data_IF_131003548482
#
_entry.id   IF_131003548482
#
_cell.length_a   1.000
_cell.length_b   1.000
_cell.length_c   1.000
_cell.angle_alpha   90.00
_cell.angle_beta   90.00
_cell.angle_gamma   90.00
#
_symmetry.space_group_name_H-M   'P 1'
#
loop_
_entity.id
_entity.type
_entity.pdbx_description
1 polymer ?
#
# COMPACT_ATOMS: atom_id res chain seq x y z
N UNK A 1 -7.18 -9.57 -1.42
CA UNK A 1 -6.14 -8.34 0.05
C UNK A 1 -5.04 -8.85 0.10
N UNK A 2 -4.24 -7.66 0.49
CA UNK A 2 -2.88 -7.86 1.34
C UNK A 2 -3.26 -8.91 2.06
N UNK A 3 -1.58 -9.84 1.63
CA UNK A 3 -1.25 -10.40 3.18
C UNK A 3 -0.56 -9.65 4.23
N UNK A 4 -0.88 -8.94 4.83
CA UNK A 4 -0.52 -7.72 5.78
C UNK A 4 -1.94 -8.23 7.34
N UNK A 5 -1.20 -8.38 8.33
CA UNK A 5 -1.49 -8.96 9.65
C UNK A 5 -2.12 -7.18 9.93
N UNK A 6 -3.05 -7.41 10.95
CA UNK A 6 -3.28 -5.52 11.49
C UNK A 6 -2.57 -5.04 11.90
N UNK A 7 -1.55 -5.79 12.57
CA UNK A 7 -0.29 -5.12 12.86
C UNK A 7 0.89 -3.81 12.19
N UNK A 8 0.35 -4.48 10.56
CA UNK A 8 0.76 -3.67 9.48
C UNK A 8 0.49 -2.79 8.88
N UNK A 9 -1.23 -2.69 9.58
CA UNK A 9 -2.19 -1.49 8.86
C UNK A 9 -2.18 -0.52 9.53
N UNK A 10 -1.86 0.91 9.45
CA UNK A 10 -1.77 2.43 9.89
C UNK A 10 -2.90 2.89 8.95
N UNK A 11 -3.50 3.93 9.39
CA UNK A 11 -5.01 5.07 8.53
C UNK A 11 -4.50 6.03 9.70
N UNK A 12 -4.34 7.65 8.87
CA UNK A 12 -4.26 8.52 9.27
C UNK A 12 -5.58 9.68 8.80
N UNK A 13 -7.07 8.99 9.30
CA UNK A 13 -8.03 9.72 8.91
C UNK A 13 -8.23 11.20 9.24
N UNK A 14 -6.85 12.32 9.79
CA UNK A 14 -7.30 13.73 9.94
C UNK A 14 -6.47 14.42 8.52
N UNK A 15 -5.53 13.57 8.58
CA UNK A 15 -4.63 13.84 7.53
C UNK A 15 -4.81 13.69 5.60
N UNK A 16 -5.13 11.98 5.71
CA UNK A 16 -5.11 11.43 4.92
C UNK A 16 -6.22 10.04 5.24
N UNK A 17 -7.76 10.76 5.02
CA UNK A 17 -9.14 10.27 5.14
C UNK A 17 -9.16 8.98 4.41
N UNK A 18 -8.84 9.17 3.29
CA UNK A 18 -9.08 8.11 2.27
C UNK A 18 -7.77 6.92 1.66
N UNK A 19 -6.98 6.94 2.41
CA UNK A 19 -5.83 5.90 2.23
C UNK A 19 -5.37 5.34 3.85
N UNK A 20 -5.62 3.99 3.05
CA UNK A 20 -4.68 3.02 4.31
C UNK A 20 -2.87 2.71 3.77
N UNK A 21 -2.42 2.88 4.86
CA UNK A 21 -1.31 2.79 4.68
C UNK A 21 -0.70 1.12 5.22
N UNK A 22 -0.30 0.36 4.23
CA UNK A 22 0.60 -0.90 4.65
C UNK A 22 1.69 -1.18 4.73
N UNK A 23 2.17 -1.42 5.73
CA UNK A 23 3.62 -1.44 5.73
C UNK A 23 4.09 -3.46 5.45
N UNK A 24 5.22 -3.16 4.53
CA UNK A 24 5.68 -4.65 4.21
C UNK A 24 7.24 -4.23 3.84
N UNK A 25 7.92 -5.75 4.27
CA UNK A 25 8.98 -5.26 4.02
C UNK A 25 9.64 -5.61 3.15
N UNK A 26 10.60 -5.19 2.35
CA UNK A 26 11.01 -5.62 0.80
C UNK A 26 12.34 -5.94 1.03
N UNK A 27 12.78 -6.69 -0.16
CA UNK A 27 13.67 -7.69 -0.46
C UNK A 27 14.30 -6.67 -1.62
N UNK A 28 15.80 -6.26 -1.27
CA UNK A 28 16.54 -5.50 -2.27
C UNK A 28 17.30 -6.43 -3.51
N UNK A 29 16.59 -6.66 -4.66
CA UNK A 29 17.45 -7.58 -5.48
C UNK A 29 18.41 -6.66 -5.87
N UNK A 30 19.70 -7.27 -6.52
CA UNK A 30 20.62 -6.67 -7.33
C UNK A 30 20.14 -5.70 -8.45
N UNK A 31 19.38 -6.31 -8.77
CA UNK A 31 18.96 -5.48 -10.16
C UNK A 31 18.04 -4.12 -10.07
N UNK A 32 18.45 -3.63 -9.35
CA UNK A 32 18.19 -1.83 -8.98
C UNK A 32 16.58 -1.91 -8.71
N UNK A 33 15.65 -3.00 -8.93
CA UNK A 33 14.29 -3.42 -9.16
C UNK A 33 13.90 -3.81 -8.16
N UNK A 34 12.98 -3.20 -7.31
CA UNK A 34 12.52 -3.80 -6.13
C UNK A 34 10.73 -3.99 -5.83
N UNK A 35 11.09 -5.40 -5.27
CA UNK A 35 9.80 -6.22 -5.39
C UNK A 35 9.57 -6.71 -4.10
N UNK A 36 8.20 -7.33 -3.60
CA UNK A 36 8.30 -8.23 -2.67
C UNK A 36 6.99 -8.82 -3.09
N UNK A 37 7.51 -10.26 -2.97
CA UNK A 37 5.97 -11.15 -3.53
C UNK A 37 5.13 -11.42 -2.22
N UNK A 38 3.83 -11.30 -2.55
CA UNK A 38 2.77 -11.28 -2.08
C UNK A 38 1.52 -12.34 -2.77
N UNK A 39 0.89 -12.49 -2.13
CA UNK A 39 -0.51 -13.31 -2.54
C UNK A 39 -2.07 -12.33 -2.23
N UNK A 40 -2.87 -13.06 -3.23
CA UNK A 40 -4.06 -11.92 -3.65
C UNK A 40 -5.18 -13.27 -3.71
N UNK A 41 -5.57 -13.06 -2.61
CA UNK A 41 -6.28 -14.46 -2.47
C UNK A 41 -8.23 -13.57 -3.39
N UNK A 42 -8.41 -14.66 -3.75
CA UNK A 42 -9.88 -13.68 -4.73
C UNK A 42 -10.84 -14.13 -4.08
N UNK A 43 -11.40 -13.05 -3.78
CA UNK A 43 -13.42 -12.88 -3.17
C UNK A 43 -13.96 -13.03 -4.00
N UNK A 44 -14.44 -12.76 -5.09
CA UNK A 44 -14.84 -12.85 -6.04
C UNK A 44 -14.64 -13.91 -7.67
N UNK A 45 -15.29 -14.19 -8.44
CA UNK A 45 -15.39 -15.26 -9.70
C UNK A 45 -14.83 -13.88 -10.74
N UNK A 46 -13.74 -14.03 -11.33
CA UNK A 46 -13.49 -12.63 -11.81
C UNK A 46 -12.53 -12.96 -13.38
N UNK A 47 -11.78 -12.22 -13.91
CA UNK A 47 -10.63 -12.05 -14.32
C UNK A 47 -9.56 -12.02 -13.18
N UNK A 48 -8.58 -12.42 -13.59
CA UNK A 48 -7.53 -12.30 -12.56
C UNK A 48 -6.95 -10.82 -12.67
N UNK A 49 -6.56 -10.62 -14.36
CA UNK A 49 -5.97 -8.82 -14.28
C UNK A 49 -6.90 -7.54 -13.53
N UNK A 50 -8.26 -7.39 -14.14
CA UNK A 50 -9.64 -7.25 -13.25
C UNK A 50 -9.37 -7.37 -11.65
N UNK A 51 -9.48 -8.38 -11.02
CA UNK A 51 -9.42 -8.22 -9.65
C UNK A 51 -8.45 -7.78 -8.87
N UNK A 52 -7.10 -8.23 -10.06
CA UNK A 52 -5.83 -7.63 -8.82
C UNK A 52 -5.87 -6.08 -9.41
N UNK A 53 -6.23 -5.38 -10.50
CA UNK A 53 -5.97 -4.31 -11.04
C UNK A 53 -7.25 -3.18 -10.08
N UNK A 54 -8.40 -4.00 -10.06
CA UNK A 54 -9.30 -3.14 -9.41
C UNK A 54 -8.43 -2.93 -7.55
N UNK A 55 -8.15 -4.07 -6.97
CA UNK A 55 -7.49 -4.15 -5.82
C UNK A 55 -5.92 -3.37 -5.22
N UNK A 56 -4.85 -3.31 -6.47
CA UNK A 56 -3.86 -2.55 -6.17
C UNK A 56 -3.15 -1.85 -7.18
N UNK A 57 -4.16 -1.76 -8.07
CA UNK A 57 -3.78 -0.33 -9.54
C UNK A 57 -2.72 -0.71 -9.85
N UNK A 58 -1.68 0.09 -9.81
CA UNK A 58 -0.28 -0.43 -10.81
C UNK A 58 0.55 -1.03 -9.31
N UNK A 59 0.43 -0.89 -8.37
CA UNK A 59 0.99 -1.44 -7.40
C UNK A 59 1.72 -2.79 -7.50
N UNK A 60 0.83 -4.16 -7.89
CA UNK A 60 1.30 -5.17 -8.69
C UNK A 60 1.31 -5.43 -9.60
N UNK A 61 2.81 -6.29 -10.24
CA UNK A 61 2.84 -7.18 -11.42
C UNK A 61 2.50 -8.57 -11.51
N UNK A 62 1.88 -9.83 -12.01
CA UNK A 62 1.96 -10.47 -12.25
C UNK A 62 1.74 -11.46 -13.48
N UNK A 63 2.36 -12.58 -12.98
CA UNK A 63 2.45 -13.30 -14.88
C UNK A 63 1.19 -13.81 -15.72
N UNK A 64 0.52 -14.71 -14.58
CA UNK A 64 -0.73 -15.08 -15.23
C UNK A 64 -1.96 -14.14 -15.19
N UNK A 65 -1.83 -13.16 -15.77
CA UNK A 65 -3.44 -12.25 -15.89
C UNK A 65 -4.88 -12.52 -16.27
N UNK A 66 -4.81 -13.02 -17.39
CA UNK A 66 -5.43 -13.58 -18.55
C UNK A 66 -6.28 -15.16 -18.07
N UNK A 67 -6.23 -15.53 -16.70
CA UNK A 67 -6.56 -16.79 -15.91
C UNK A 67 -8.19 -15.85 -15.13
N UNK A 68 -9.38 -16.98 -15.48
CA UNK A 68 -10.24 -16.45 -14.98
C UNK A 68 -9.82 -17.42 -13.07
N UNK A 69 -10.28 -16.37 -12.04
CA UNK A 69 -10.31 -16.95 -11.12
C UNK A 69 -11.19 -17.57 -10.33
N UNK A 70 -11.66 -18.29 -9.57
CA UNK A 70 -12.87 -18.36 -8.31
C UNK A 70 -12.37 -17.81 -6.83
N UNK A 71 -13.73 -17.28 -6.40
CA UNK A 71 -13.32 -17.39 -4.82
C UNK A 71 -12.55 -18.00 -4.25
N UNK A 72 -12.21 -17.71 -3.22
CA UNK A 72 -11.14 -18.47 -2.69
C UNK A 72 -10.01 -18.74 -3.28
N UNK A 73 -9.17 -18.54 -4.57
CA UNK A 73 -8.41 -19.15 -5.60
C UNK A 73 -7.12 -17.92 -5.26
N UNK A 74 -5.59 -18.15 -5.09
CA UNK A 74 -4.39 -17.60 -4.64
C UNK A 74 -3.83 -17.31 -6.32
N UNK A 75 -3.78 -15.60 -6.33
CA UNK A 75 -2.98 -15.36 -7.02
C UNK A 75 -1.30 -15.08 -6.54
N UNK A 76 -0.32 -15.37 -6.99
CA UNK A 76 1.01 -15.01 -6.61
C UNK A 76 1.52 -13.65 -7.31
N UNK A 77 1.77 -12.49 -6.71
CA UNK A 77 1.99 -11.37 -7.01
C UNK A 77 3.11 -10.53 -6.37
N UNK A 78 3.67 -9.63 -7.44
CA UNK A 78 5.20 -8.71 -7.26
C UNK A 78 4.26 -7.58 -6.86
N UNK A 79 4.72 -7.28 -5.63
CA UNK A 79 4.50 -5.18 -5.26
C UNK A 79 5.60 -4.99 -5.64
N UNK A 80 5.62 -3.57 -6.37
CA UNK A 80 6.36 -2.86 -6.58
C UNK A 80 6.62 -1.89 -5.06
N UNK A 81 7.92 -2.00 -4.50
CA UNK A 81 8.50 -1.54 -3.49
C UNK A 81 9.97 -0.49 -4.34
N UNK A 82 10.06 0.46 -3.25
CA UNK A 82 11.56 0.97 -3.63
C UNK A 82 12.68 0.66 -2.41
N UNK A 83 13.96 0.70 -2.71
CA UNK A 83 14.60 0.52 -1.57
C UNK A 83 15.66 2.08 -1.56
N UNK A 84 15.72 2.71 -0.20
CA UNK A 84 16.34 3.86 -0.51
C UNK A 84 17.32 3.49 0.43
N UNK A 85 18.94 3.66 -0.36
CA UNK A 85 20.41 3.74 0.73
C UNK A 85 20.10 5.24 1.03
N UNK A 86 18.92 5.78 0.99
CA UNK A 86 19.60 7.19 1.67
C UNK A 86 18.85 7.11 2.99
N UNK A 87 18.76 8.39 3.92
CA UNK A 87 18.57 9.16 5.15
C UNK A 87 16.79 8.01 5.56
N UNK A 88 16.25 7.98 4.66
CA UNK A 88 14.79 7.74 4.76
C UNK A 88 14.46 6.56 5.66
N UNK A 89 13.51 6.33 6.46
CA UNK A 89 12.90 5.01 6.91
C UNK A 89 12.22 4.06 6.29
N UNK A 90 11.71 4.97 5.59
CA UNK A 90 9.91 4.50 5.10
C UNK A 90 9.83 4.80 3.64
N UNK A 91 9.92 4.18 2.30
CA UNK A 91 10.19 4.64 0.86
C UNK A 91 8.28 3.65 0.62
N UNK A 92 7.43 4.60 0.50
CA UNK A 92 6.28 4.52 0.26
C UNK A 92 5.76 4.32 -1.40
N UNK A 93 5.04 3.52 -2.04
CA UNK A 93 4.57 3.47 -3.12
C UNK A 93 3.04 3.91 -3.18
N UNK A 94 3.18 4.76 -4.14
CA UNK A 94 2.00 5.49 -4.56
C UNK A 94 1.65 5.42 -6.24
N UNK A 95 0.25 5.32 -6.47
CA UNK A 95 -0.05 5.30 -7.85
C UNK A 95 -1.24 6.81 -7.84
N UNK A 96 -0.28 7.48 -9.09
CA UNK A 96 -0.83 8.69 -8.89
C UNK A 96 -2.15 8.98 -9.22
N UNK A 97 -2.48 9.66 -9.37
CA UNK A 97 -4.28 9.81 -9.43
C UNK A 97 -4.40 11.22 -10.11
N UNK A 98 -5.61 11.36 -10.80
CA UNK A 98 -5.91 12.51 -11.69
C UNK A 98 -6.03 13.77 -10.61
N UNK A 99 -5.39 14.76 -10.99
CA UNK A 99 -5.25 15.74 -10.47
C UNK A 99 -3.89 15.99 -9.25
N UNK A 100 -3.20 15.08 -9.04
CA UNK A 100 -2.21 14.98 -8.23
C UNK A 100 -1.14 16.05 -8.55
N UNK A 101 -0.33 16.37 -7.74
CA UNK A 101 0.75 17.03 -8.41
C UNK A 101 2.23 16.47 -7.24
N UNK A 102 3.34 17.04 -7.60
CA UNK A 102 4.43 16.43 -6.91
C UNK A 102 4.43 17.56 -5.45
N UNK A 103 3.95 18.87 -5.80
CA UNK A 103 3.44 19.55 -4.19
C UNK A 103 2.61 19.22 -4.12
N UNK A 104 1.18 19.21 -4.19
CA UNK A 104 0.04 18.19 -3.29
C UNK A 104 0.53 17.24 -2.68
N UNK A 105 1.66 15.91 -3.46
CA UNK A 105 1.65 14.84 -2.30
C UNK A 105 2.70 15.46 -1.42
N UNK A 106 3.71 16.42 -1.48
CA UNK A 106 4.46 16.89 -0.87
C UNK A 106 3.90 16.88 0.61
N UNK A 107 3.36 18.41 0.26
CA UNK A 107 2.46 18.96 1.16
C UNK A 107 1.29 18.09 2.06
N UNK A 108 0.98 17.01 1.17
CA UNK A 108 -0.08 16.02 1.52
C UNK A 108 0.70 15.02 2.67
N UNK A 109 2.14 14.26 2.71
CA UNK A 109 2.70 13.86 3.47
C UNK A 109 3.74 14.31 4.42
N UNK A 110 3.69 15.29 4.12
CA UNK A 110 4.97 16.38 4.79
C UNK A 110 6.41 15.92 4.23
N UNK A 111 6.33 16.06 3.48
CA UNK A 111 7.84 15.50 2.87
C UNK A 111 8.01 16.53 1.83
N UNK A 112 9.62 16.78 1.52
CA UNK A 112 10.31 17.74 0.13
C UNK A 112 9.82 17.66 -0.84
N UNK A 113 9.28 17.98 -1.99
CA UNK A 113 9.39 17.64 -3.53
C UNK A 113 10.54 17.49 -3.78
N UNK A 114 11.81 18.22 -3.27
CA UNK A 114 13.21 17.36 -3.88
C UNK A 114 13.13 15.89 -3.21
N UNK A 115 12.60 15.48 -2.17
CA UNK A 115 13.16 14.34 -2.28
C UNK A 115 12.20 13.31 -2.79
N UNK A 116 11.02 13.99 -3.44
CA UNK A 116 10.34 12.86 -4.27
C UNK A 116 10.70 12.60 -5.53
N UNK A 117 11.41 14.06 -6.01
CA UNK A 117 11.58 13.71 -7.52
C UNK A 117 13.30 13.38 -7.36
N UNK A 118 14.26 13.08 -6.41
CA UNK A 118 15.20 12.87 -6.39
C UNK A 118 15.02 11.26 -5.96
N UNK A 119 13.96 10.98 -5.78
CA UNK A 119 13.71 9.58 -5.07
C UNK A 119 13.22 8.70 -6.21
N UNK A 120 12.86 9.67 -6.98
CA UNK A 120 12.33 9.06 -8.56
C UNK A 120 12.76 8.80 -9.91
N UNK A 121 14.06 10.08 -9.30
CA UNK A 121 14.60 10.17 -10.54
C UNK A 121 13.97 11.59 -12.09
N UNK A 122 13.36 12.29 -11.33
CA UNK A 122 12.69 13.34 -11.71
C UNK A 122 13.39 14.35 -11.83
N UNK A 123 13.62 15.00 -13.29
CA UNK A 123 13.93 16.43 -13.45
C UNK A 123 13.24 17.90 -13.13
N UNK A 124 11.96 17.37 -12.86
CA UNK A 124 10.84 18.68 -12.27
C UNK A 124 9.91 17.85 -12.28
N UNK A 125 8.87 19.02 -11.66
CA UNK A 125 7.61 18.30 -11.28
C UNK A 125 6.44 18.15 -12.34
N UNK A 126 6.94 18.28 -13.84
CA UNK A 126 6.08 18.27 -14.73
C UNK A 126 6.38 16.72 -15.58
N UNK A 127 7.05 16.02 -15.01
CA UNK A 127 7.30 14.84 -15.38
C UNK A 127 6.29 13.68 -15.09
N UNK A 128 5.63 13.72 -14.16
CA UNK A 128 4.72 12.98 -13.85
C UNK A 128 3.46 12.65 -14.64
N UNK A 129 3.05 11.29 -14.76
CA UNK A 129 2.13 10.46 -15.41
C UNK A 129 0.71 10.13 -14.31
N UNK A 130 -0.37 10.35 -14.60
CA UNK A 130 -1.52 9.86 -14.11
C UNK A 130 -1.22 8.34 -14.08
N UNK A 131 -1.95 7.21 -12.73
CA UNK A 131 -2.00 6.21 -13.27
C UNK A 131 0.04 5.10 -12.79
N UNK A 132 0.36 5.98 -12.59
CA UNK A 132 1.78 5.72 -12.68
C UNK A 132 2.69 5.58 -11.17
N UNK A 133 3.30 4.68 -10.50
CA UNK A 133 3.95 4.49 -9.49
C UNK A 133 4.62 5.29 -8.59
N UNK A 134 4.72 6.40 -8.14
CA UNK A 134 5.81 7.02 -7.41
C UNK A 134 6.11 7.03 -5.97
N UNK A 135 7.28 6.93 -5.63
CA UNK A 135 7.73 6.49 -4.54
C UNK A 135 8.05 7.97 -3.32
N UNK A 136 7.37 7.80 -2.20
CA UNK A 136 7.35 9.07 -1.67
C UNK A 136 8.35 8.35 -0.35
N UNK A 137 9.59 8.94 -0.27
CA UNK A 137 10.41 9.28 1.05
C UNK A 137 9.67 9.89 2.58
N UNK A 138 9.70 8.69 3.35
CA UNK A 138 9.00 8.61 4.92
C UNK A 138 9.87 8.95 5.86
N UNK A 139 10.06 9.33 6.81
CA UNK A 139 11.18 9.31 8.17
C UNK A 139 10.24 8.59 8.84
N UNK A 140 8.86 8.62 8.47
CA UNK A 140 7.62 7.69 9.71
C UNK A 140 6.41 7.22 8.87
N UNK A 141 6.35 6.03 9.76
CA UNK A 141 4.72 5.49 8.77
C UNK A 141 3.45 6.71 9.77
N UNK A 142 2.54 7.03 8.42
CA UNK A 142 2.01 8.36 8.84
C UNK A 142 0.23 7.25 9.82
N UNK A 143 -0.32 8.30 10.26
CA UNK A 143 -0.88 8.08 11.00
C UNK A 143 -1.17 6.65 12.28
N UNK A 144 -2.08 6.26 13.17
CA UNK A 144 -2.00 4.92 14.44
C UNK A 144 -2.50 3.85 13.55
N UNK A 145 -2.10 2.65 14.43
CA UNK A 145 -2.32 1.18 13.85
C UNK A 145 -4.30 1.45 13.40
N UNK A 146 -4.04 1.13 12.73
CA UNK A 146 -5.44 0.66 12.07
C UNK A 146 -6.52 -0.05 12.98
N UNK A 147 -7.44 0.74 13.87
CA UNK A 147 -8.07 -0.04 14.74
C UNK A 147 -9.63 -0.46 13.80
N UNK A 148 -9.83 -1.76 13.53
CA UNK A 148 -10.90 -2.05 12.85
C UNK A 148 -12.09 -2.35 14.21
N UNK A 149 -12.87 -0.77 14.16
CA UNK A 149 -13.85 -0.16 15.19
C UNK A 149 -15.54 -0.95 14.54
N UNK A 150 -14.91 -2.04 14.77
CA UNK A 150 -16.70 -3.19 14.78
C UNK A 150 -16.59 -3.67 16.16
N UNK A 151 -17.54 -3.15 16.56
CA UNK A 151 -18.18 -3.09 18.11
C UNK A 151 -17.37 -2.35 19.26
N UNK A 152 -17.87 -0.95 19.39
CA UNK A 152 -17.77 0.04 21.00
C UNK A 152 -17.64 -1.74 22.28
N UNK A 153 -16.54 -1.47 22.69
CA UNK A 153 -16.73 -2.30 24.26
C UNK A 153 -17.65 -1.64 25.28
N UNK A 154 -18.39 -2.79 25.18
CA UNK A 154 -18.73 -2.46 26.72
C UNK A 154 -18.17 -2.79 27.93
N UNK A 155 -17.88 -2.41 28.51
CA UNK A 155 -16.56 -2.39 29.60
C UNK A 155 -17.11 -3.70 30.35
N UNK A 156 -16.16 -4.41 29.81
CA UNK A 156 -16.08 -5.55 31.20
C UNK A 156 -14.29 -5.93 31.08
N UNK A 157 -13.44 -6.03 32.67
CA UNK A 157 -12.25 -6.72 31.81
C UNK A 157 -12.20 -8.18 31.85
N UNK A 158 -11.37 -8.91 31.14
CA UNK A 158 -10.77 -10.48 31.10
C UNK A 158 -10.97 -11.54 29.99
N UNK A 159 -9.91 -12.38 29.70
CA UNK A 159 -8.39 -12.32 30.13
C UNK A 159 -8.02 -12.21 28.13
N UNK A 160 -6.42 -12.84 28.73
CA UNK A 160 -5.41 -12.82 27.28
C UNK A 160 -6.20 -12.98 25.70
N UNK A 161 -6.26 -12.33 24.63
CA UNK A 161 -6.57 -12.10 22.95
C UNK A 161 -5.42 -13.70 22.35
N UNK A 162 -7.03 -14.63 22.21
CA UNK A 162 -6.17 -15.90 21.16
C UNK A 162 -6.23 -14.91 20.02
N UNK A 163 -5.45 -15.38 19.09
CA UNK A 163 -5.09 -14.63 17.79
C UNK A 163 -5.98 -14.87 17.15
N UNK A 164 -7.17 -14.55 16.53
CA UNK A 164 -8.05 -15.06 15.00
C UNK A 164 -7.53 -14.17 14.03
N UNK A 165 -7.33 -15.32 13.07
CA UNK A 165 -6.62 -14.29 11.91
C UNK A 165 -7.93 -13.75 10.84
N UNK A 166 -8.10 -12.73 11.27
CA UNK A 166 -9.47 -11.37 10.69
C UNK A 166 -9.54 -12.03 9.07
N UNK A 167 -10.59 -12.76 8.31
CA UNK A 167 -10.96 -13.36 6.89
C UNK A 167 -12.52 -12.38 6.99
N UNK A 168 -11.76 -10.59 6.22
CA UNK A 168 -12.64 -9.69 5.64
C UNK A 168 -12.62 -8.24 6.61
N UNK A 169 -12.16 -7.79 6.12
CA UNK A 169 -12.65 -6.08 6.70
C UNK A 169 -13.22 -5.39 5.55
N UNK A 170 -14.05 -4.36 6.29
CA UNK A 170 -14.80 -3.79 5.16
C UNK A 170 -13.95 -2.50 4.46
N UNK A 171 -12.96 -3.04 3.84
CA UNK A 171 -12.30 -1.76 3.00
C UNK A 171 -12.51 -0.79 1.58
N UNK A 172 -13.70 -1.31 1.97
CA UNK A 172 -14.28 -0.48 0.74
C UNK A 172 -14.97 1.01 1.26
N UNK A 173 -14.53 1.39 1.78
CA UNK A 173 -14.53 3.12 2.05
C UNK A 173 -13.30 3.70 2.21
N UNK A 174 -12.04 3.15 1.84
CA UNK A 174 -10.75 3.52 1.27
C UNK A 174 -10.88 3.74 0.06
N UNK A 175 -10.64 4.76 -0.49
CA UNK A 175 -10.22 4.63 -2.26
C UNK A 175 -9.06 4.25 -2.59
N UNK A 176 -8.12 4.45 -1.77
CA UNK A 176 -6.57 3.50 -1.92
C UNK A 176 -5.84 3.05 -0.81
N UNK A 177 -5.58 2.25 -1.45
CA UNK A 177 -4.09 2.11 -0.30
C UNK A 177 -2.48 1.79 -0.83
N UNK A 178 -1.94 2.52 0.11
CA UNK A 178 -0.48 2.54 -0.41
C UNK A 178 0.15 1.97 0.33
N UNK A 179 1.35 1.56 -0.11
CA UNK A 179 1.97 0.53 0.74
C UNK A 179 3.28 1.13 0.97
N UNK A 180 4.08 1.01 1.98
CA UNK A 180 4.96 1.49 2.80
C UNK A 180 6.12 0.26 3.10
N UNK A 181 6.96 1.02 2.46
CA UNK A 181 8.40 -0.23 2.77
C UNK A 181 9.43 0.45 4.16
N UNK A 182 9.77 -0.66 4.31
CA UNK A 182 10.83 -0.54 5.72
C UNK A 182 12.29 -0.75 4.96
N UNK A 183 13.32 0.23 5.24
CA UNK A 183 14.55 -0.37 4.75
C UNK A 183 14.81 -2.09 5.02
#
# INVERSE_FOLDING_TARGET
MFDATIADVTSDPISNPNYLFIRKNCSCLTSRRYFTNTTFTARQQGNAYSLVTEAYGALASFANSSRVVREGNVVGLRLYCGCSSGLWNYLMSYVMEEGDTVEGLASRFGVSMDSIETANGLDGPDGVVVGDVYYIPLNSVPGQPYVDTEISPAPVPAPAPTFSVVSGTNIKNFTWIVTLFSK
#
